data_IF_521173174549
#
_entry.id   IF_521173174549
#
_cell.length_a   1.000
_cell.length_b   1.000
_cell.length_c   1.000
_cell.angle_alpha   90.00
_cell.angle_beta   90.00
_cell.angle_gamma   90.00
#
_symmetry.space_group_name_H-M   'P 1'
#
loop_
_entity.id
_entity.type
_entity.pdbx_description
1 polymer ?
#
# COMPACT_ATOMS: atom_id res chain seq x y z
N UNK A 1 -40.36 30.82 3.90
CA UNK A 1 -40.02 29.64 3.87
C UNK A 1 -39.15 29.35 2.16
N UNK A 2 -37.81 29.72 2.52
CA UNK A 2 -36.89 29.81 0.99
C UNK A 2 -36.62 27.94 0.63
N UNK A 3 -37.01 27.63 -0.36
CA UNK A 3 -36.53 26.46 -0.54
C UNK A 3 -35.09 26.48 -0.83
N UNK A 4 -33.95 25.80 -0.36
CA UNK A 4 -32.97 25.37 -0.38
C UNK A 4 -32.72 24.94 -1.94
N UNK A 5 -32.19 25.26 -2.81
CA UNK A 5 -31.93 24.86 -4.38
C UNK A 5 -30.94 24.29 -4.10
N UNK A 6 -31.45 22.96 -3.91
CA UNK A 6 -29.99 21.51 -4.08
C UNK A 6 -29.43 22.07 -5.54
N UNK A 7 -28.37 23.09 -5.28
CA UNK A 7 -27.19 23.14 -6.41
C UNK A 7 -26.81 22.00 -6.58
N UNK A 8 -26.89 20.84 -7.47
CA UNK A 8 -26.24 19.85 -7.89
C UNK A 8 -24.58 19.93 -8.20
N UNK A 9 -23.73 19.36 -7.06
CA UNK A 9 -22.36 19.65 -7.19
C UNK A 9 -21.68 18.97 -8.32
N UNK A 10 -21.25 19.77 -9.43
CA UNK A 10 -21.29 19.33 -11.07
C UNK A 10 -20.00 20.53 -11.37
N UNK A 11 -19.51 19.65 -12.37
CA UNK A 11 -18.25 20.23 -13.79
C UNK A 11 -19.22 20.06 -14.61
N UNK A 12 -19.84 20.95 -15.44
CA UNK A 12 -20.79 21.20 -16.19
C UNK A 12 -21.16 20.00 -15.85
N UNK A 13 -21.33 18.89 -16.93
CA UNK A 13 -22.48 17.92 -16.54
C UNK A 13 -22.12 16.32 -15.92
N UNK A 14 -20.83 16.86 -15.67
CA UNK A 14 -20.49 15.68 -14.89
C UNK A 14 -20.31 16.07 -13.47
N UNK A 15 -21.65 15.02 -12.35
CA UNK A 15 -21.58 15.24 -11.10
C UNK A 15 -19.59 14.91 -10.68
N UNK A 16 -19.84 15.95 -9.72
CA UNK A 16 -17.98 15.69 -8.49
C UNK A 16 -18.30 14.73 -8.11
N UNK A 17 -19.19 13.33 -7.92
CA UNK A 17 -19.10 12.11 -6.83
C UNK A 17 -17.75 11.11 -8.59
N UNK A 18 -18.26 11.82 -9.03
CA UNK A 18 -17.68 10.58 -10.63
C UNK A 18 -16.11 11.43 -10.92
N UNK A 19 -15.80 11.89 -10.17
CA UNK A 19 -14.38 12.54 -10.64
C UNK A 19 -13.63 12.02 -9.26
N UNK A 20 -12.52 11.32 -9.22
CA UNK A 20 -11.30 11.28 -8.91
C UNK A 20 -11.01 12.17 -7.64
N UNK A 21 -10.64 13.38 -8.24
CA UNK A 21 -11.34 14.34 -6.98
C UNK A 21 -11.81 15.39 -7.06
N UNK A 22 -12.68 16.08 -6.20
CA UNK A 22 -14.11 16.44 -5.96
C UNK A 22 -13.24 17.66 -6.23
N UNK A 23 -13.02 18.53 -7.69
CA UNK A 23 -12.82 19.54 -8.39
C UNK A 23 -13.49 20.51 -8.54
N UNK A 24 -13.69 21.75 -8.98
CA UNK A 24 -14.32 22.94 -9.47
C UNK A 24 -13.42 23.71 -10.64
N UNK A 25 -14.28 24.11 -11.52
CA UNK A 25 -13.61 24.61 -12.94
C UNK A 25 -12.19 25.39 -12.54
N UNK A 26 -11.43 25.51 -13.18
CA UNK A 26 -9.83 26.83 -12.48
C UNK A 26 -10.62 27.79 -13.58
N UNK A 27 -10.36 29.27 -12.63
CA UNK A 27 -10.75 30.50 -13.23
C UNK A 27 -9.99 30.76 -14.54
N UNK A 28 -10.06 31.23 -15.67
CA UNK A 28 -8.93 31.54 -16.83
C UNK A 28 -8.33 32.53 -16.46
N UNK A 29 -8.58 33.62 -16.03
CA UNK A 29 -7.30 33.98 -15.14
C UNK A 29 -5.70 33.29 -14.47
N UNK A 30 -6.57 31.96 -13.92
CA UNK A 30 -5.06 31.07 -13.12
C UNK A 30 -5.00 30.28 -14.19
N UNK A 31 -5.89 29.94 -15.07
CA UNK A 31 -4.92 28.86 -16.26
C UNK A 31 -3.54 29.37 -16.75
N UNK A 32 -3.01 30.28 -17.03
CA UNK A 32 -1.68 30.30 -17.21
C UNK A 32 -0.78 30.77 -16.06
N UNK A 33 -1.06 29.83 -14.77
CA UNK A 33 -0.42 30.31 -13.56
C UNK A 33 -0.43 28.50 -12.83
N UNK A 34 -1.12 27.41 -13.98
CA UNK A 34 -0.74 26.17 -13.33
C UNK A 34 0.73 25.82 -14.04
N UNK A 35 1.22 25.01 -13.17
CA UNK A 35 2.36 24.32 -13.41
C UNK A 35 2.17 22.82 -12.90
N UNK A 36 2.63 21.65 -14.30
CA UNK A 36 2.68 20.57 -13.99
C UNK A 36 3.43 20.39 -12.95
N UNK A 37 3.90 19.45 -11.83
CA UNK A 37 4.85 19.22 -11.50
C UNK A 37 5.64 17.42 -11.55
N UNK A 38 4.56 16.76 -11.92
CA UNK A 38 5.00 15.62 -12.62
C UNK A 38 4.26 14.52 -11.86
N UNK A 39 4.94 13.32 -12.06
CA UNK A 39 4.28 12.33 -11.12
C UNK A 39 5.68 11.64 -10.12
N UNK A 40 5.40 11.31 -8.93
CA UNK A 40 6.67 10.62 -8.06
C UNK A 40 6.91 9.23 -9.27
N UNK A 41 8.21 9.10 -9.38
CA UNK A 41 9.14 8.31 -10.04
C UNK A 41 8.85 6.87 -9.01
N UNK A 42 8.66 6.06 -9.84
CA UNK A 42 8.79 4.42 -8.75
C UNK A 42 10.13 4.08 -7.48
N UNK A 43 10.94 4.67 -8.49
CA UNK A 43 12.18 4.36 -7.36
C UNK A 43 12.22 5.21 -5.93
N UNK A 44 11.84 6.42 -6.59
CA UNK A 44 11.39 7.76 -5.32
C UNK A 44 10.45 7.54 -4.45
N UNK A 45 9.99 6.50 -4.88
CA UNK A 45 8.60 5.83 -3.96
C UNK A 45 9.45 5.04 -3.05
N UNK A 46 9.56 4.26 -3.72
CA UNK A 46 10.07 3.37 -2.51
C UNK A 46 11.27 3.40 -1.50
N UNK A 47 11.71 4.78 -1.99
CA UNK A 47 12.74 5.46 -1.57
C UNK A 47 11.93 6.18 0.17
N UNK A 48 10.94 6.85 -0.42
CA UNK A 48 10.03 7.51 0.43
C UNK A 48 9.44 6.22 1.40
N UNK A 49 8.62 5.20 0.68
CA UNK A 49 8.31 4.45 1.58
C UNK A 49 9.64 3.64 3.09
N UNK A 50 10.44 3.86 2.24
CA UNK A 50 11.82 2.80 3.22
C UNK A 50 11.93 3.95 4.09
N UNK A 51 12.27 5.27 4.15
CA UNK A 51 11.99 5.78 5.40
C UNK A 51 11.22 6.45 5.97
N UNK A 52 9.65 6.17 5.49
CA UNK A 52 8.37 6.09 6.21
C UNK A 52 9.24 5.10 7.23
N UNK A 53 8.67 3.43 6.60
CA UNK A 53 8.85 2.38 7.34
C UNK A 53 10.14 2.44 8.45
N UNK A 54 11.42 2.63 8.23
CA UNK A 54 12.41 3.40 9.03
C UNK A 54 12.36 4.32 10.19
N UNK A 55 11.56 5.06 9.96
CA UNK A 55 10.86 6.10 10.67
C UNK A 55 10.52 5.20 12.29
N UNK A 56 9.45 4.49 11.57
CA UNK A 56 8.62 3.50 12.78
C UNK A 56 9.29 2.54 13.61
N UNK A 57 10.43 2.05 12.78
CA UNK A 57 10.61 0.32 13.32
C UNK A 57 12.12 1.06 13.86
N UNK A 58 12.95 1.86 13.29
CA UNK A 58 14.32 2.48 13.76
C UNK A 58 14.25 3.14 14.76
N UNK A 59 13.74 4.64 14.48
CA UNK A 59 13.95 5.91 15.03
C UNK A 59 12.98 5.96 15.80
N UNK A 60 11.29 5.44 15.93
CA UNK A 60 10.52 5.90 16.84
C UNK A 60 10.25 4.64 17.79
N UNK A 61 10.88 3.07 17.31
CA UNK A 61 11.38 1.95 17.69
C UNK A 61 9.58 1.63 18.36
N UNK A 62 8.43 2.24 17.69
CA UNK A 62 6.81 1.60 17.61
C UNK A 62 7.08 0.13 17.44
N UNK A 63 7.51 -0.28 16.61
CA UNK A 63 7.66 -1.51 16.25
C UNK A 63 9.11 -2.39 16.37
N UNK A 64 9.22 -3.51 17.35
CA UNK A 64 10.35 -3.38 17.17
C UNK A 64 11.01 -4.43 16.24
N UNK A 65 12.30 -4.22 15.90
CA UNK A 65 12.77 -4.91 14.28
C UNK A 65 14.09 -4.27 14.39
N UNK A 66 14.76 -5.13 13.16
CA UNK A 66 16.01 -4.20 12.66
C UNK A 66 15.98 -3.84 11.08
N UNK A 67 16.92 -3.75 10.37
CA UNK A 67 17.37 -3.48 8.79
C UNK A 67 16.38 -4.46 8.12
N UNK A 68 16.61 -5.68 8.65
CA UNK A 68 16.10 -6.62 7.39
C UNK A 68 14.09 -6.42 7.55
N UNK A 69 13.84 -6.27 9.02
CA UNK A 69 12.49 -5.99 8.83
C UNK A 69 11.67 -4.77 7.91
N UNK A 70 12.79 -3.75 7.86
CA UNK A 70 12.40 -2.49 7.57
C UNK A 70 12.37 -2.53 5.87
N UNK A 71 13.16 -3.33 5.06
CA UNK A 71 13.50 -4.14 3.70
C UNK A 71 12.32 -4.79 3.50
N UNK A 72 12.13 -5.80 4.58
CA UNK A 72 10.65 -6.80 4.15
C UNK A 72 9.15 -5.84 3.87
N UNK A 73 9.06 -5.11 5.10
CA UNK A 73 7.87 -4.46 5.12
C UNK A 73 7.89 -3.38 3.69
N UNK A 74 9.09 -2.68 3.79
CA UNK A 74 9.40 -1.49 2.63
C UNK A 74 8.94 -2.42 1.25
N UNK A 75 9.42 -3.36 0.81
CA UNK A 75 9.03 -4.35 -0.62
C UNK A 75 7.51 -4.93 -0.52
N UNK A 76 7.22 -5.32 0.65
CA UNK A 76 5.63 -5.99 0.77
C UNK A 76 4.78 -4.37 0.29
N UNK A 77 5.09 -3.24 0.80
CA UNK A 77 3.84 -1.89 1.04
C UNK A 77 4.49 -1.53 -0.56
N UNK A 78 5.53 -1.57 -1.03
CA UNK A 78 6.09 -1.04 -2.22
C UNK A 78 5.35 -2.41 -3.60
N UNK A 79 5.56 -3.09 -3.16
CA UNK A 79 4.65 -4.11 -4.09
C UNK A 79 2.97 -3.80 -4.38
N UNK A 80 2.85 -3.71 -3.05
CA UNK A 80 1.29 -3.43 -2.96
C UNK A 80 0.93 -2.29 -3.52
N UNK A 81 1.74 -1.20 -3.68
CA UNK A 81 1.08 0.09 -3.83
C UNK A 81 1.29 -0.45 -6.07
N UNK A 82 2.57 -0.68 -6.17
CA UNK A 82 2.75 -1.00 -7.43
C UNK A 82 1.09 -2.37 -7.44
N UNK A 83 0.88 -2.95 -6.99
CA UNK A 83 -0.46 -3.91 -7.51
C UNK A 83 -1.73 -2.88 -7.76
N UNK A 84 -1.64 -2.16 -6.29
CA UNK A 84 -2.63 -1.37 -6.75
C UNK A 84 -2.96 -0.39 -8.17
N UNK A 85 -2.00 0.22 -8.50
CA UNK A 85 -1.37 0.91 -9.51
C UNK A 85 -1.81 0.61 -11.16
N UNK A 86 -1.77 -1.02 -10.81
CA UNK A 86 -2.01 -1.80 -11.76
C UNK A 86 -4.16 -2.06 -12.19
N UNK A 87 -4.65 -1.72 -11.28
CA UNK A 87 -5.87 -1.62 -11.06
C UNK A 87 -6.30 -0.65 -12.07
N UNK A 88 -7.72 -0.55 -12.54
CA UNK A 88 -8.41 -0.07 -13.30
C UNK A 88 -10.01 0.87 -12.81
N UNK A 89 -9.46 0.83 -11.71
CA UNK A 89 -10.63 1.56 -10.79
C UNK A 89 -10.07 3.14 -10.49
N UNK A 90 -10.83 3.50 -9.22
CA UNK A 90 -10.65 4.19 -7.95
C UNK A 90 -9.20 4.10 -7.38
N UNK A 91 -8.88 2.44 -7.16
CA UNK A 91 -7.98 1.79 -6.32
C UNK A 91 -6.02 2.42 -6.83
N UNK A 92 -6.66 2.81 -8.22
CA UNK A 92 -4.80 3.12 -8.82
C UNK A 92 -4.50 4.65 -7.68
N UNK A 93 -5.13 5.23 -7.50
CA UNK A 93 -4.84 6.65 -7.18
C UNK A 93 -4.49 5.90 -5.80
N UNK A 94 -3.18 5.74 -5.16
CA UNK A 94 -2.43 5.30 -4.08
C UNK A 94 -1.37 6.34 -3.87
N UNK A 95 -0.80 6.64 -2.89
CA UNK A 95 -0.30 7.62 -2.24
C UNK A 95 0.93 7.30 -1.14
N UNK A 96 2.12 7.79 -1.01
CA UNK A 96 2.92 8.23 0.36
C UNK A 96 1.70 8.06 1.84
N UNK A 97 0.68 8.96 1.67
CA UNK A 97 -0.32 8.95 2.98
C UNK A 97 -0.87 7.14 3.22
N UNK A 98 -1.00 6.63 2.28
CA UNK A 98 -1.67 5.35 2.35
C UNK A 98 -0.46 4.20 3.32
N UNK A 99 1.08 4.64 2.86
CA UNK A 99 1.80 3.78 3.07
C UNK A 99 1.83 4.00 4.95
N UNK A 100 1.70 5.55 5.32
CA UNK A 100 2.07 6.10 6.42
C UNK A 100 0.45 5.43 7.41
N UNK A 101 -0.36 5.61 6.86
CA UNK A 101 -1.44 4.66 7.63
C UNK A 101 -1.47 3.36 7.46
N UNK A 102 -0.92 2.47 6.73
CA UNK A 102 -0.53 1.23 6.56
C UNK A 102 0.39 0.72 7.80
N UNK A 103 1.14 1.91 8.02
CA UNK A 103 2.25 1.61 9.31
C UNK A 103 1.55 2.00 10.57
N UNK A 104 0.80 2.93 10.55
CA UNK A 104 0.04 2.68 12.06
C UNK A 104 -0.89 1.92 12.00
N UNK A 105 -1.55 1.14 11.22
CA UNK A 105 -2.27 0.07 11.91
C UNK A 105 -1.44 -0.87 11.68
N UNK A 106 -0.58 -1.11 11.48
CA UNK A 106 0.24 -2.21 12.13
C UNK A 106 0.91 -2.04 13.29
N UNK A 107 1.29 -0.58 13.50
CA UNK A 107 1.82 -0.53 15.14
C UNK A 107 0.36 -0.85 16.13
N UNK A 108 -0.98 -0.82 16.04
CA UNK A 108 -1.99 -0.92 16.05
C UNK A 108 -2.25 -2.67 16.49
N UNK A 109 -1.90 -3.00 14.90
CA UNK A 109 -1.89 -4.73 15.52
C UNK A 109 -0.72 -5.23 16.74
N UNK A 110 0.68 -4.72 15.89
CA UNK A 110 1.71 -5.27 17.06
C UNK A 110 1.37 -4.79 18.53
N UNK A 111 0.38 -3.83 19.01
CA UNK A 111 0.17 -4.01 20.31
C UNK A 111 -0.58 -4.23 20.85
N UNK A 112 -1.33 -4.75 19.75
CA UNK A 112 -3.14 -5.45 20.56
C UNK A 112 -2.39 -7.05 20.40
N UNK A 113 -1.34 -7.67 19.83
CA UNK A 113 -1.31 -9.21 19.83
C UNK A 113 -1.31 -9.77 20.71
N UNK A 114 -1.05 -9.49 22.25
CA UNK A 114 -1.49 -10.80 23.15
C UNK A 114 -2.99 -10.68 23.18
N UNK A 115 -4.22 -9.94 22.79
CA UNK A 115 -5.69 -10.18 22.96
C UNK A 115 -5.96 -10.46 21.60
N UNK A 116 -5.13 -10.55 20.36
CA UNK A 116 -5.30 -10.96 19.29
C UNK A 116 -4.81 -12.76 18.98
N UNK A 117 -3.48 -12.25 19.22
CA UNK A 117 -2.89 -14.45 19.48
C UNK A 117 -4.21 -15.41 19.62
N UNK A 118 -4.78 -15.42 20.77
CA UNK A 118 -5.88 -16.48 20.70
C UNK A 118 -6.92 -16.21 19.81
N UNK A 119 -7.41 -15.29 19.05
CA UNK A 119 -8.22 -15.52 18.14
C UNK A 119 -7.81 -15.80 17.09
N UNK A 120 -6.36 -15.95 16.51
CA UNK A 120 -5.87 -16.56 15.61
C UNK A 120 -5.39 -17.96 15.60
N UNK A 121 -5.07 -18.68 16.72
CA UNK A 121 -5.21 -20.43 17.23
C UNK A 121 -6.48 -21.01 16.71
N UNK A 122 -7.55 -20.02 17.24
CA UNK A 122 -8.74 -20.86 17.25
C UNK A 122 -9.32 -21.14 15.76
N UNK A 123 -9.15 -20.65 14.30
CA UNK A 123 -9.55 -20.73 13.38
C UNK A 123 -8.56 -21.98 12.72
N UNK A 124 -7.14 -22.17 13.42
CA UNK A 124 -6.88 -23.89 12.84
C UNK A 124 -7.06 -24.92 12.99
N UNK A 125 -7.62 -25.22 14.37
CA UNK A 125 -8.08 -26.55 14.06
C UNK A 125 -9.27 -27.14 13.49
N UNK A 126 -9.92 -25.69 12.93
CA UNK A 126 -11.40 -26.76 11.77
C UNK A 126 -11.16 -26.75 10.32
N UNK A 127 -9.99 -27.07 10.45
CA UNK A 127 -9.23 -27.21 8.64
C UNK A 127 -8.70 -28.95 8.30
N UNK A 128 -8.31 -29.46 9.67
CA UNK A 128 -7.56 -31.09 9.52
C UNK A 128 -8.34 -31.87 9.68
N UNK A 129 -9.72 -32.11 9.45
CA UNK A 129 -10.68 -32.73 9.21
C UNK A 129 -11.39 -32.80 7.22
N UNK A 130 -10.57 -32.79 6.01
CA UNK A 130 -11.09 -33.82 5.06
C UNK A 130 -9.78 -33.57 4.37
N UNK A 131 -9.58 -34.67 3.72
CA UNK A 131 -8.69 -34.82 2.57
C UNK A 131 -7.23 -35.82 2.66
N UNK A 132 -7.54 -37.16 3.44
CA UNK A 132 -7.17 -38.71 2.88
C UNK A 132 -7.64 -38.88 1.40
N UNK A 133 -7.14 -38.18 0.37
CA UNK A 133 -7.37 -39.32 -1.08
C UNK A 133 -5.88 -39.28 -1.61
N UNK A 134 -5.31 -40.59 -1.59
CA UNK A 134 -3.80 -40.53 -2.21
C UNK A 134 -4.10 -40.45 -3.36
N UNK A 135 -2.90 -39.67 -4.47
CA UNK A 135 -2.87 -39.85 -5.54
C UNK A 135 -1.43 -39.64 -5.86
N UNK A 136 -0.60 -40.63 -6.58
CA UNK A 136 0.97 -40.88 -6.34
C UNK A 136 1.10 -40.66 -8.14
N UNK A 137 1.83 -39.48 -8.59
CA UNK A 137 1.85 -39.34 -9.19
C UNK A 137 3.37 -38.89 -9.33
N UNK A 138 4.40 -39.19 -9.40
CA UNK A 138 5.55 -39.35 -9.83
C UNK A 138 5.74 -38.60 -11.17
N UNK A 139 6.55 -37.29 -11.32
CA UNK A 139 7.16 -37.39 -12.97
C UNK A 139 8.21 -35.75 -12.70
N UNK A 140 9.60 -36.41 -12.33
CA UNK A 140 10.93 -35.40 -12.35
C UNK A 140 10.46 -34.16 -13.78
N UNK A 141 11.35 -32.89 -13.52
CA UNK A 141 11.81 -32.48 -14.33
C UNK A 141 12.33 -31.16 -13.82
N UNK A 142 13.32 -31.03 -14.10
CA UNK A 142 14.87 -29.74 -14.01
C UNK A 142 14.50 -28.29 -14.19
N UNK A 143 14.34 -26.98 -13.83
CA UNK A 143 15.93 -25.98 -14.70
C UNK A 143 15.64 -25.04 -13.38
N UNK A 144 16.85 -24.52 -13.13
CA UNK A 144 17.71 -23.31 -12.90
C UNK A 144 16.84 -22.18 -12.93
N UNK A 145 17.52 -21.44 -11.58
CA UNK A 145 18.08 -20.31 -11.61
C UNK A 145 17.89 -19.25 -12.22
N UNK A 146 17.43 -17.99 -11.34
CA UNK A 146 17.75 -16.75 -11.73
C UNK A 146 17.82 -15.89 -10.03
N UNK A 147 19.19 -15.42 -9.76
CA UNK A 147 19.69 -14.76 -8.99
C UNK A 147 20.24 -13.20 -9.17
N UNK A 148 18.69 -12.67 -8.66
CA UNK A 148 18.75 -11.14 -8.86
C UNK A 148 19.13 -9.82 -7.99
N UNK A 149 20.28 -9.34 -8.03
CA UNK A 149 20.86 -8.31 -7.67
C UNK A 149 19.85 -7.66 -5.79
N UNK A 150 20.74 -7.27 -4.67
CA UNK A 150 20.43 -6.81 -3.53
C UNK A 150 21.15 -6.42 -3.29
N UNK A 151 22.12 -5.41 -4.18
CA UNK A 151 23.41 -4.21 -3.95
C UNK A 151 23.03 -2.90 -3.57
N UNK A 152 21.76 -2.50 -4.24
CA UNK A 152 21.91 -1.38 -3.98
C UNK A 152 21.15 -0.31 -2.31
N UNK A 153 20.72 -1.24 -1.40
CA UNK A 153 20.14 -0.69 -0.21
C UNK A 153 21.03 -0.34 0.76
N UNK A 154 22.28 -0.31 0.53
CA UNK A 154 23.17 -0.36 1.90
C UNK A 154 23.59 1.02 1.99
N UNK A 155 23.85 1.69 1.09
CA UNK A 155 24.14 3.03 1.57
C UNK A 155 23.08 3.99 1.91
N UNK A 156 22.03 3.65 2.12
CA UNK A 156 20.63 5.04 2.58
C UNK A 156 21.00 4.83 4.05
N UNK A 157 20.68 3.65 4.70
CA UNK A 157 20.93 3.50 6.51
C UNK A 157 22.04 3.72 6.89
N UNK A 158 23.26 4.54 6.50
CA UNK A 158 24.23 4.59 7.31
C UNK A 158 24.07 6.58 7.57
#
# INVERSE_FOLDING_TARGET
>A
MLQRSRHMIALGHIPLRHLVYRVHALPESMRPLVWDFGQLKPEIEELYTCQIVSRFVLQEKKIPGEVLLVKALTAVLTASQRYMRDQTDECSFVSLRDVERAMNVMVWFYNHRNALNPLMDEDIDDQDEESDDDDDSDDDDDAAGEEDELDQVSQILT
#
